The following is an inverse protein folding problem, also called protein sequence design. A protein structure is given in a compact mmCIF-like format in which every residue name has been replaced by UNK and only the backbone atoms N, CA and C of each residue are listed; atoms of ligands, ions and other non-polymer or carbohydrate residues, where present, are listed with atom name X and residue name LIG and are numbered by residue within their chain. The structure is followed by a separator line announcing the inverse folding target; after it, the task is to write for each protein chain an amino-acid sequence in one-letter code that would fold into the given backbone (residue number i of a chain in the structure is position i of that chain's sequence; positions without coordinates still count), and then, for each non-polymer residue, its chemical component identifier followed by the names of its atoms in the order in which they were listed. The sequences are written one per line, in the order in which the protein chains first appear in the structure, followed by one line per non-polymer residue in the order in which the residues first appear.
data_IF_467979204589
#
_entry.id   IF_467979204589
#
_cell.length_a   1.000
_cell.length_b   1.000
_cell.length_c   1.000
_cell.angle_alpha   90.00
_cell.angle_beta   90.00
_cell.angle_gamma   90.00
#
_symmetry.space_group_name_H-M   'P 1'
#
loop_
_entity.id
_entity.type
_entity.pdbx_description
1 polymer ?
#
# COMPACT_ATOMS: atom_id res chain seq x y z
N UNK A 1 -4.32 6.11 -10.71
CA UNK A 1 -4.06 5.72 -9.64
C UNK A 1 -2.54 4.88 -10.07
N UNK A 2 -1.59 5.28 -9.12
CA UNK A 2 -0.46 5.02 -9.90
C UNK A 2 0.91 4.63 -9.21
N UNK A 3 1.72 3.38 -9.28
CA UNK A 3 3.03 2.98 -8.14
C UNK A 3 4.15 3.61 -8.41
N UNK A 4 4.59 4.61 -7.92
CA UNK A 4 5.94 5.19 -8.63
C UNK A 4 7.03 4.77 -8.11
N UNK A 5 7.17 3.98 -6.64
CA UNK A 5 8.27 3.23 -6.14
C UNK A 5 8.35 2.08 -5.22
N UNK A 6 8.64 1.19 -4.96
CA UNK A 6 8.82 0.60 -4.34
C UNK A 6 10.18 -0.06 -3.19
N UNK A 7 10.20 -0.31 -2.64
CA UNK A 7 11.51 -1.09 -1.58
C UNK A 7 11.03 -2.19 -0.90
N UNK A 8 11.63 -3.52 -0.67
CA UNK A 8 11.61 -4.33 -0.38
C UNK A 8 12.66 -5.88 0.86
N UNK A 9 12.11 -5.47 1.73
CA UNK A 9 13.13 -6.50 2.51
C UNK A 9 12.42 -7.74 2.94
N UNK A 10 12.12 -8.66 2.43
CA UNK A 10 11.52 -9.81 2.66
C UNK A 10 11.42 -10.35 3.89
N UNK A 11 10.40 -10.21 4.81
CA UNK A 11 9.64 -11.07 5.92
C UNK A 11 10.22 -9.69 7.01
N UNK A 12 10.57 -8.69 6.54
CA UNK A 12 10.97 -7.65 7.34
C UNK A 12 9.89 -6.72 7.21
N UNK A 13 10.04 -5.76 6.26
CA UNK A 13 9.27 -4.86 5.73
C UNK A 13 9.10 -4.50 3.90
N UNK A 14 7.97 -3.35 3.84
CA UNK A 14 8.15 -3.53 2.79
C UNK A 14 7.24 -1.87 2.82
N UNK A 15 7.85 -0.80 1.83
CA UNK A 15 7.73 0.62 1.67
C UNK A 15 7.02 0.40 0.32
N UNK A 16 6.02 1.51 -0.29
CA UNK A 16 5.57 1.88 -1.50
C UNK A 16 5.03 3.08 -1.39
N UNK A 17 5.48 3.51 -2.44
CA UNK A 17 4.76 5.18 -3.08
C UNK A 17 3.79 5.06 -4.02
N UNK A 18 2.35 5.45 -3.45
CA UNK A 18 1.79 6.00 -4.29
C UNK A 18 1.18 6.94 -5.21
N UNK A 19 0.63 7.70 -6.18
CA UNK A 19 0.11 8.52 -6.13
C UNK A 19 -1.16 8.84 -7.34
N UNK A 20 -2.11 9.34 -7.12
CA UNK A 20 -3.22 9.86 -8.06
C UNK A 20 -3.19 11.42 -8.42
N UNK A 21 -3.34 11.04 -9.84
CA UNK A 21 -3.68 12.52 -11.13
C UNK A 21 -5.46 13.32 -10.26
N UNK A 22 -6.19 12.25 -9.47
CA UNK A 22 -7.14 12.46 -9.08
C UNK A 22 -7.30 13.18 -7.96
N UNK A 23 -7.98 14.56 -7.86
CA UNK A 23 -7.32 15.04 -6.38
C UNK A 23 -8.64 14.48 -5.80
N UNK A 24 -9.62 14.25 -6.29
CA UNK A 24 -10.96 13.23 -5.28
C UNK A 24 -10.41 11.92 -4.49
N UNK A 25 -9.41 11.49 -5.00
CA UNK A 25 -8.76 9.96 -4.69
C UNK A 25 -7.47 10.55 -3.17
N UNK A 26 -7.77 10.31 -2.33
CA UNK A 26 -6.62 9.82 -1.81
C UNK A 26 -6.27 8.20 -1.76
N UNK A 27 -4.80 8.56 -2.71
CA UNK A 27 -4.10 7.50 -2.95
C UNK A 27 -3.63 6.33 -1.52
N UNK A 28 -3.01 7.12 -0.70
CA UNK A 28 -2.75 6.12 0.55
C UNK A 28 -4.19 5.67 1.01
N UNK A 29 -5.02 6.26 1.69
CA UNK A 29 -5.97 5.52 1.50
C UNK A 29 -6.87 4.30 1.32
N UNK A 30 -6.70 4.41 -0.21
CA UNK A 30 -7.34 3.38 -1.45
C UNK A 30 -6.58 2.53 -1.32
N UNK A 31 -5.32 2.43 -0.94
CA UNK A 31 -4.41 1.36 -0.59
C UNK A 31 -4.85 0.46 0.61
N UNK A 32 -4.60 1.27 1.38
CA UNK A 32 -4.48 1.14 3.28
C UNK A 32 -6.38 0.79 3.13
N UNK A 33 -7.02 0.95 3.06
CA UNK A 33 -8.69 0.48 3.37
C UNK A 33 -9.15 0.95 4.37
N UNK A 34 -10.45 0.41 4.74
CA UNK A 34 -11.11 0.91 5.72
C UNK A 34 -10.33 -0.06 6.92
N UNK A 35 -9.91 0.95 8.18
CA UNK A 35 -9.02 0.07 8.76
C UNK A 35 -7.97 -0.62 8.80
N UNK A 36 -7.28 -0.24 7.70
CA UNK A 36 -6.35 -1.32 7.33
C UNK A 36 -6.24 -2.24 6.81
N UNK A 37 -7.69 -2.72 6.52
CA UNK A 37 -8.28 -4.09 6.01
C UNK A 37 -7.45 -4.61 4.62
N UNK A 38 -7.23 -3.37 3.80
CA UNK A 38 -6.78 -4.13 2.40
C UNK A 38 -5.23 -4.31 2.34
N UNK A 39 -4.76 -3.36 2.87
CA UNK A 39 -3.05 -3.52 3.22
C UNK A 39 -2.87 -4.93 4.50
N UNK A 40 -3.77 -4.85 4.91
CA UNK A 40 -3.66 -5.68 6.31
C UNK A 40 -3.61 -7.73 5.96
N UNK A 41 -4.49 -7.67 4.80
CA UNK A 41 -4.26 -8.90 3.62
C UNK A 41 -2.66 -8.91 2.71
N UNK A 42 -2.20 -8.25 2.31
CA UNK A 42 -0.84 -7.65 1.92
C UNK A 42 -0.29 -8.49 2.69
N UNK A 43 0.17 -7.81 3.82
CA UNK A 43 0.85 -7.99 5.02
C UNK A 43 1.09 -9.26 5.09
N UNK A 44 -0.49 -9.87 5.86
CA UNK A 44 -0.57 -11.39 6.11
C UNK A 44 -0.54 -12.53 4.50
N UNK A 45 -0.68 -12.16 3.48
CA UNK A 45 0.67 -13.06 2.23
C UNK A 45 1.84 -12.94 2.17
N UNK A 46 2.82 -11.63 2.73
CA UNK A 46 3.48 -11.88 2.99
C UNK A 46 4.75 -12.19 3.78
N UNK A 47 3.89 -13.04 4.87
CA UNK A 47 4.28 -13.72 6.19
C UNK A 47 4.75 -12.06 7.21
N UNK A 48 4.45 -11.87 7.06
CA UNK A 48 4.71 -10.35 7.93
C UNK A 48 3.77 -9.20 7.98
#
# INVERSE_FOLDING_TARGET
MEIKALSREAGARSKVAVSSEDVDVDAVGACVGLRGIRIQNVVNELLG
#
